data_IF_338736218161
#
_entry.id   IF_338736218161
#
_cell.length_a   1.000
_cell.length_b   1.000
_cell.length_c   1.000
_cell.angle_alpha   90.00
_cell.angle_beta   90.00
_cell.angle_gamma   90.00
#
_symmetry.space_group_name_H-M   'P 1'
#
loop_
_entity.id
_entity.type
_entity.pdbx_description
1 polymer ?
#
# COMPACT_ATOMS: atom_id res chain seq x y z
N UNK A 1 -16.82 -27.53 57.82
CA UNK A 1 -17.40 -27.03 56.56
C UNK A 1 -16.09 -26.29 56.11
N UNK A 2 -15.20 -26.37 54.93
CA UNK A 2 -14.58 -25.33 54.49
C UNK A 2 -14.80 -24.78 53.19
N UNK A 3 -15.22 -23.70 52.94
CA UNK A 3 -15.22 -22.93 51.63
C UNK A 3 -13.88 -22.41 51.28
N UNK A 4 -13.85 -23.05 49.96
CA UNK A 4 -12.97 -22.41 48.47
C UNK A 4 -12.92 -21.53 48.09
N UNK A 5 -12.56 -20.36 48.13
CA UNK A 5 -12.87 -18.80 47.63
C UNK A 5 -12.14 -18.91 45.98
N UNK A 6 -13.36 -18.78 45.38
CA UNK A 6 -12.61 -18.95 43.67
C UNK A 6 -11.73 -17.77 43.48
N UNK A 7 -10.67 -17.79 43.40
CA UNK A 7 -9.58 -16.76 42.58
C UNK A 7 -9.95 -16.88 41.07
N UNK A 8 -10.62 -15.49 41.44
CA UNK A 8 -10.95 -15.13 39.61
C UNK A 8 -9.65 -14.38 38.73
N UNK A 9 -9.18 -15.31 38.11
CA UNK A 9 -7.87 -14.84 37.10
C UNK A 9 -8.42 -14.13 36.62
N UNK A 10 -7.71 -13.12 36.88
CA UNK A 10 -7.78 -11.65 36.10
C UNK A 10 -7.91 -11.68 34.75
N UNK A 11 -7.99 -11.22 33.90
CA UNK A 11 -7.27 -11.54 32.56
C UNK A 11 -6.41 -10.57 32.10
N UNK A 12 -5.38 -11.05 31.82
CA UNK A 12 -4.38 -10.16 31.41
C UNK A 12 -4.03 -9.84 29.95
N UNK A 13 -4.64 -8.88 29.54
CA UNK A 13 -4.25 -8.29 28.34
C UNK A 13 -2.78 -8.12 28.06
N UNK A 14 -2.55 -9.11 26.92
CA UNK A 14 -1.37 -9.11 26.62
C UNK A 14 -1.04 -7.67 25.96
N UNK A 15 -0.06 -6.66 26.12
CA UNK A 15 0.35 -5.66 25.23
C UNK A 15 0.39 -6.09 23.69
N UNK A 16 0.04 -5.11 23.23
CA UNK A 16 -0.05 -4.95 21.70
C UNK A 16 1.63 -5.41 21.58
N UNK A 17 2.50 -6.26 21.03
CA UNK A 17 3.84 -5.95 20.41
C UNK A 17 4.21 -3.97 20.14
N UNK A 18 4.73 -3.93 20.75
CA UNK A 18 5.28 -2.46 20.72
C UNK A 18 6.54 -2.24 19.33
N UNK A 19 6.81 -3.27 19.02
CA UNK A 19 7.61 -3.00 17.39
C UNK A 19 7.26 -4.31 16.65
N UNK A 20 7.18 -3.73 15.49
CA UNK A 20 6.85 -4.82 14.73
C UNK A 20 8.23 -5.15 13.50
N UNK A 21 8.56 -6.15 13.23
CA UNK A 21 9.68 -7.13 12.87
C UNK A 21 9.54 -6.69 11.48
N UNK A 22 10.76 -5.93 11.13
CA UNK A 22 11.47 -5.97 9.78
C UNK A 22 10.80 -6.32 8.63
N UNK A 23 10.96 -7.61 8.54
CA UNK A 23 10.52 -8.68 7.65
C UNK A 23 8.85 -8.68 7.34
N UNK A 24 8.36 -8.39 8.67
CA UNK A 24 7.07 -7.76 8.74
C UNK A 24 6.21 -6.54 7.97
N UNK A 25 7.04 -5.67 7.90
CA UNK A 25 6.87 -4.52 7.39
C UNK A 25 7.65 -4.38 6.22
N UNK A 26 7.79 -5.52 5.70
CA UNK A 26 8.41 -5.53 4.14
C UNK A 26 7.63 -6.16 3.08
N UNK A 27 7.38 -7.27 3.77
CA UNK A 27 5.99 -8.03 3.80
C UNK A 27 4.62 -7.09 3.19
N UNK A 28 4.46 -6.56 4.25
CA UNK A 28 3.18 -5.38 3.93
C UNK A 28 3.65 -4.38 2.99
N UNK A 29 4.57 -3.92 2.37
CA UNK A 29 4.86 -2.94 1.67
C UNK A 29 5.07 -3.58 0.58
N UNK A 30 5.35 -5.12 0.30
CA UNK A 30 5.31 -5.67 -0.92
C UNK A 30 4.29 -5.60 -1.41
N UNK A 31 3.02 -6.00 -0.45
CA UNK A 31 1.82 -6.26 -0.63
C UNK A 31 0.94 -5.03 -1.41
N UNK A 32 1.56 -3.78 -0.66
CA UNK A 32 0.98 -2.61 -1.19
C UNK A 32 1.61 -2.36 -2.64
N UNK A 33 2.30 -1.85 -2.81
CA UNK A 33 3.78 -2.25 -4.11
C UNK A 33 2.91 -2.59 -5.41
N UNK A 34 2.95 -4.17 -5.19
CA UNK A 34 1.81 -4.93 -5.62
C UNK A 34 0.78 -4.15 -5.81
N UNK A 35 0.06 -3.77 -5.48
CA UNK A 35 -1.48 -3.34 -5.08
C UNK A 35 -1.56 -2.12 -6.20
N UNK A 36 -0.79 -1.14 -5.81
CA UNK A 36 -0.44 0.06 -6.55
C UNK A 36 -0.09 0.10 -7.85
N UNK A 37 0.64 -0.72 -8.17
CA UNK A 37 1.03 -1.60 -9.51
C UNK A 37 0.05 -1.97 -10.87
N UNK A 38 -1.13 -2.73 -9.47
CA UNK A 38 -2.27 -3.43 -10.81
C UNK A 38 -3.20 -2.54 -10.57
N UNK A 39 -3.38 -1.17 -9.67
CA UNK A 39 -3.91 -0.46 -10.18
C UNK A 39 -3.57 0.62 -11.04
N UNK A 40 -2.29 0.85 -11.23
CA UNK A 40 -1.84 1.36 -12.47
C UNK A 40 -1.97 0.60 -13.88
N UNK A 41 -2.12 -0.93 -13.90
CA UNK A 41 -2.41 -1.52 -14.77
C UNK A 41 -3.94 -1.38 -15.13
N UNK A 42 -5.01 -0.82 -14.31
CA UNK A 42 -6.14 -1.02 -14.63
C UNK A 42 -6.53 -2.16 -13.73
N UNK A 43 -6.18 -2.87 -13.12
CA UNK A 43 -6.49 -4.07 -13.04
C UNK A 43 -6.51 -4.04 -11.32
N UNK A 44 -7.77 -3.25 -10.77
CA UNK A 44 -8.49 -2.84 -9.38
C UNK A 44 -9.41 -4.55 -8.87
N UNK A 45 -9.94 -4.80 -9.79
CA UNK A 45 -10.78 -5.70 -9.36
C UNK A 45 -10.45 -6.49 -8.96
N UNK A 46 -9.55 -7.01 -8.51
CA UNK A 46 -8.96 -8.35 -7.20
C UNK A 46 -8.72 -7.45 -6.03
N UNK A 47 -8.51 -6.46 -5.61
CA UNK A 47 -7.86 -5.85 -5.10
C UNK A 47 -8.78 -5.69 -4.03
N UNK A 48 -8.44 -6.07 -2.32
CA UNK A 48 -9.58 -5.59 -1.23
C UNK A 48 -8.90 -4.64 -0.62
N UNK A 49 -9.66 -3.34 -0.63
CA UNK A 49 -9.78 -1.80 -0.35
C UNK A 49 -9.48 -1.94 1.30
N UNK A 50 -10.26 -2.96 1.93
CA UNK A 50 -10.30 -2.77 3.43
C UNK A 50 -8.67 -3.79 4.12
N UNK A 51 -8.22 -4.45 2.99
CA UNK A 51 -7.00 -5.17 3.56
C UNK A 51 -5.99 -4.02 3.26
N UNK A 52 -5.68 -3.57 1.82
CA UNK A 52 -4.69 -2.73 1.65
C UNK A 52 -4.67 -1.14 2.36
N UNK A 53 -5.72 -0.79 3.19
CA UNK A 53 -6.59 0.65 3.74
C UNK A 53 -5.59 -0.18 5.29
N UNK A 54 -5.99 -1.12 6.02
CA UNK A 54 -5.37 -1.76 7.41
C UNK A 54 -3.84 -1.87 7.38
N UNK A 55 -3.70 -2.38 5.95
CA UNK A 55 -1.84 -2.71 6.13
C UNK A 55 -0.96 -1.17 6.20
N UNK A 56 -1.54 0.00 5.10
CA UNK A 56 -1.21 0.90 5.09
C UNK A 56 -1.26 1.86 6.52
N UNK A 57 -2.21 1.72 6.97
CA UNK A 57 -2.54 2.30 8.12
C UNK A 57 -1.75 1.32 9.45
N UNK A 58 -1.31 0.43 9.42
CA UNK A 58 -0.40 -0.22 10.53
C UNK A 58 0.58 0.00 10.34
N UNK A 59 1.33 0.02 8.95
CA UNK A 59 3.03 0.82 8.95
C UNK A 59 2.40 2.60 9.18
N UNK A 60 1.95 2.98 9.24
CA UNK A 60 2.01 4.57 10.06
C UNK A 60 2.12 4.47 11.37
N UNK A 61 0.94 3.64 11.97
CA UNK A 61 0.84 3.49 13.55
C UNK A 61 2.34 3.11 14.00
N UNK A 62 2.68 2.25 13.43
CA UNK A 62 4.19 1.63 13.86
C UNK A 62 5.16 2.15 13.32
N UNK A 63 5.33 3.91 13.22
CA UNK A 63 6.15 4.43 12.98
C UNK A 63 7.28 4.23 11.51
N UNK A 64 6.63 3.16 10.81
CA UNK A 64 6.97 3.40 9.51
C UNK A 64 6.60 3.99 8.12
N UNK A 65 5.54 5.58 8.52
CA UNK A 65 5.39 6.04 7.50
C UNK A 65 6.31 6.80 6.25
N UNK A 66 7.37 7.58 6.82
CA UNK A 66 8.38 7.49 5.51
C UNK A 66 9.01 6.71 4.46
N UNK A 67 8.90 5.47 5.14
CA UNK A 67 9.00 4.17 3.92
C UNK A 67 7.84 4.07 2.78
N UNK A 68 6.82 3.98 3.92
CA UNK A 68 5.57 4.30 3.31
C UNK A 68 5.56 5.42 2.14
N UNK A 69 5.92 6.52 2.28
CA UNK A 69 6.06 7.57 1.53
C UNK A 69 7.20 7.63 0.18
N UNK A 70 8.41 7.07 0.67
CA UNK A 70 9.11 7.27 -0.40
C UNK A 70 8.92 6.21 -1.12
N UNK A 71 8.60 5.04 -0.62
CA UNK A 71 8.36 3.90 -1.28
C UNK A 71 6.89 4.11 -2.63
N UNK A 72 5.70 4.55 -2.07
CA UNK A 72 4.97 5.43 -2.91
C UNK A 72 5.32 5.66 -4.19
N UNK A 73 5.92 6.90 -3.74
CA UNK A 73 6.66 8.31 -4.41
C UNK A 73 7.59 7.54 -5.79
N UNK A 74 8.30 6.59 -5.36
CA UNK A 74 9.34 5.87 -6.09
C UNK A 74 8.57 4.90 -7.19
N UNK A 75 7.31 4.55 -6.96
CA UNK A 75 6.62 3.63 -7.67
C UNK A 75 6.11 4.21 -8.52
N UNK A 76 5.50 5.65 -8.23
CA UNK A 76 4.67 6.45 -9.03
C UNK A 76 5.65 6.93 -10.26
N UNK A 77 7.06 7.38 -10.09
CA UNK A 77 7.78 7.65 -10.50
C UNK A 77 8.04 6.82 -11.68
N UNK A 78 8.54 6.06 -10.89
CA UNK A 78 9.13 4.80 -12.09
C UNK A 78 8.10 4.33 -13.46
N UNK A 79 6.42 4.16 -12.63
CA UNK A 79 5.71 4.34 -13.67
C UNK A 79 5.77 5.48 -14.90
N UNK A 80 5.57 6.54 -14.57
CA UNK A 80 5.29 7.69 -15.25
C UNK A 80 6.72 7.66 -15.95
N UNK A 81 8.01 7.69 -15.72
CA UNK A 81 9.00 7.43 -16.37
C UNK A 81 9.36 6.61 -17.28
N UNK A 82 9.22 4.83 -16.90
CA UNK A 82 9.26 4.00 -17.55
C UNK A 82 8.47 3.13 -18.62
N UNK A 83 7.31 4.01 -18.32
CA UNK A 83 5.77 3.54 -18.70
C UNK A 83 5.32 4.86 -20.10
N UNK A 84 4.82 5.55 -19.08
CA UNK A 84 3.95 7.17 -19.47
C UNK A 84 4.95 7.66 -20.55
N UNK A 85 5.80 8.41 -20.08
CA UNK A 85 6.60 8.99 -20.50
C UNK A 85 7.30 8.52 -22.40
N UNK A 86 7.23 7.15 -21.76
CA UNK A 86 7.92 6.63 -23.45
C UNK A 86 6.64 6.21 -24.51
N UNK A 87 5.51 5.77 -23.82
CA UNK A 87 4.09 6.05 -24.66
C UNK A 87 3.92 7.36 -25.42
N UNK A 88 4.22 8.05 -24.73
CA UNK A 88 3.91 10.05 -24.55
C UNK A 88 4.61 9.88 -26.29
N UNK A 89 6.20 9.56 -25.54
CA UNK A 89 7.16 10.28 -26.48
C UNK A 89 6.99 9.70 -27.81
N UNK A 90 6.32 8.47 -27.89
CA UNK A 90 6.21 7.60 -29.34
C UNK A 90 4.96 7.98 -29.70
N UNK A 91 4.59 8.85 -29.28
CA UNK A 91 2.68 9.60 -30.39
C UNK A 91 3.18 10.98 -30.14
N UNK A 92 4.35 11.56 -30.63
CA UNK A 92 5.13 12.81 -31.31
C UNK A 92 4.04 12.96 -32.30
N UNK A 93 4.83 12.16 -33.13
CA UNK A 93 4.56 12.60 -34.40
C UNK A 93 3.08 11.96 -35.28
N UNK A 94 2.60 11.49 -34.16
CA UNK A 94 0.71 11.04 -34.41
C UNK A 94 -0.19 10.81 -32.85
N UNK A 95 -1.18 11.26 -33.09
CA UNK A 95 -2.19 11.65 -32.04
C UNK A 95 -1.30 11.94 -30.61
N UNK A 96 -0.59 12.37 -30.61
CA UNK A 96 0.25 13.04 -29.23
C UNK A 96 -1.12 13.84 -28.16
N UNK A 97 -1.71 14.59 -28.09
CA UNK A 97 -3.17 15.20 -27.79
C UNK A 97 -3.73 13.94 -27.25
N UNK A 98 -4.03 13.27 -28.00
CA UNK A 98 -4.86 12.43 -27.76
C UNK A 98 -4.27 11.42 -26.43
N UNK A 99 -3.07 10.96 -27.05
CA UNK A 99 -2.35 10.25 -25.87
C UNK A 99 -1.75 10.64 -24.54
N UNK A 100 -1.43 12.06 -24.40
CA UNK A 100 -1.27 12.72 -23.51
C UNK A 100 -2.11 12.70 -22.53
N UNK A 101 -3.78 13.44 -23.18
CA UNK A 101 -5.08 13.35 -22.37
C UNK A 101 -5.52 11.93 -22.19
N UNK A 102 -5.32 11.10 -22.75
CA UNK A 102 -5.78 9.27 -22.17
C UNK A 102 -4.65 8.73 -20.80
N UNK A 103 -3.47 9.44 -21.50
CA UNK A 103 -2.19 8.68 -19.92
C UNK A 103 -2.88 10.20 -18.47
N UNK A 104 -2.94 10.88 -18.91
CA UNK A 104 -3.56 12.19 -18.04
C UNK A 104 -4.40 11.58 -17.15
N UNK A 105 -6.13 11.36 -17.98
CA UNK A 105 -7.08 11.11 -17.36
C UNK A 105 -7.15 9.46 -16.68
N UNK A 106 -5.87 8.19 -17.17
CA UNK A 106 -5.77 7.18 -16.59
C UNK A 106 -4.91 7.18 -15.72
N UNK A 107 -4.32 8.40 -15.37
CA UNK A 107 -3.22 8.80 -14.11
C UNK A 107 -4.47 9.24 -12.56
N UNK A 108 -5.39 9.86 -13.13
CA UNK A 108 -6.74 10.79 -12.14
C UNK A 108 -7.66 9.93 -11.35
N UNK A 109 -7.88 8.57 -12.47
CA UNK A 109 -8.60 8.00 -12.20
C UNK A 109 -8.07 6.16 -11.99
#
# INVERSE_FOLDING_TARGET
MSMRADKKTKMRIRAFPMTMDEKYVEDIWNLLKNAIQEIQKKNNSGLSFEELYRNAYTMVLHKHGERLYNGLKQVVTEHLEEKIRKEVVASLSNNFLDTLNAAWNDHQT
#
